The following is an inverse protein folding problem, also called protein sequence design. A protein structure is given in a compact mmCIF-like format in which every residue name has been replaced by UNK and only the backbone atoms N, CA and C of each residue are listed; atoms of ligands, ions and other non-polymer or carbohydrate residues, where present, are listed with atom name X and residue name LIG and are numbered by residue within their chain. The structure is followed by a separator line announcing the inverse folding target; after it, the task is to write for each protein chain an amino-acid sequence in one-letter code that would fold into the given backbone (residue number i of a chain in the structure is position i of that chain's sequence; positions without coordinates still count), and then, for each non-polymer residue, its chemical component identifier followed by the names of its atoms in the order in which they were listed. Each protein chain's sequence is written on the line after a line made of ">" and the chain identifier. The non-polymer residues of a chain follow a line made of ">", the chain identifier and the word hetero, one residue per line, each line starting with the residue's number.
data_IF_530427941982
#
_entry.id   IF_530427941982
#
_cell.length_a   1.000
_cell.length_b   1.000
_cell.length_c   1.000
_cell.angle_alpha   90.00
_cell.angle_beta   90.00
_cell.angle_gamma   90.00
#
_symmetry.space_group_name_H-M   'P 1'
#
loop_
_entity.id
_entity.type
_entity.pdbx_description
1 polymer ?
#
# COMPACT_ATOMS: atom_id res chain seq x y z
N UNK A 1 6.04 6.62 -2.90
CA UNK A 1 7.25 6.14 -3.24
C UNK A 1 7.70 5.87 -1.47
N UNK A 2 7.72 6.85 -0.70
CA UNK A 2 8.36 7.10 0.48
C UNK A 2 7.69 5.67 1.47
N UNK A 3 6.60 5.37 1.49
CA UNK A 3 6.02 4.36 2.27
C UNK A 3 6.32 3.08 1.71
N UNK A 4 6.30 3.00 0.46
CA UNK A 4 7.11 1.11 0.18
C UNK A 4 7.99 1.11 0.38
N UNK A 5 9.32 2.09 0.49
CA UNK A 5 10.49 2.53 1.05
C UNK A 5 10.26 1.84 2.13
N UNK A 6 9.50 2.63 3.12
CA UNK A 6 9.71 2.07 4.78
C UNK A 6 9.21 1.03 4.76
N UNK A 7 8.35 0.52 4.30
CA UNK A 7 7.71 -0.76 4.32
C UNK A 7 9.04 -1.93 3.94
N UNK A 8 9.31 -1.67 2.99
CA UNK A 8 10.65 -2.51 2.35
C UNK A 8 11.98 -2.52 3.69
N UNK A 9 12.15 -1.42 3.89
CA UNK A 9 13.30 -1.25 5.09
C UNK A 9 13.14 -2.20 6.45
N UNK A 10 11.44 -1.99 6.69
CA UNK A 10 11.31 -2.99 8.08
C UNK A 10 11.09 -4.75 7.42
N UNK A 11 11.35 -5.13 6.30
CA UNK A 11 11.40 -6.62 6.29
C UNK A 11 12.64 -7.11 5.54
N UNK A 12 14.03 -5.81 5.83
CA UNK A 12 15.41 -6.31 5.18
C UNK A 12 15.80 -7.25 6.16
N UNK A 13 15.55 -7.63 7.42
CA UNK A 13 15.59 -8.77 7.87
C UNK A 13 14.74 -10.54 8.08
N UNK A 14 13.80 -10.06 7.37
CA UNK A 14 12.70 -11.47 7.44
C UNK A 14 13.21 -12.54 6.71
N UNK A 15 14.47 -13.11 7.05
CA UNK A 15 15.05 -14.55 5.60
C UNK A 15 14.85 -15.49 6.65
N UNK A 16 14.64 -15.78 7.92
CA UNK A 16 14.83 -16.82 8.46
C UNK A 16 13.55 -17.80 8.88
N UNK A 17 12.36 -17.19 8.72
CA UNK A 17 11.37 -17.85 9.26
C UNK A 17 10.38 -17.85 8.03
N UNK A 18 9.43 -19.18 7.73
CA UNK A 18 9.14 -19.39 6.51
C UNK A 18 7.76 -18.72 6.09
N UNK A 19 6.90 -18.53 7.55
CA UNK A 19 6.34 -17.25 7.23
C UNK A 19 6.25 -16.26 7.20
N UNK A 20 7.01 -15.83 8.17
CA UNK A 20 7.78 -13.70 8.12
C UNK A 20 8.36 -13.76 6.46
N UNK A 21 8.87 -14.47 5.65
CA UNK A 21 9.23 -14.38 4.42
C UNK A 21 8.16 -14.47 3.76
N UNK A 22 7.20 -15.04 3.79
CA UNK A 22 5.71 -14.92 2.89
C UNK A 22 4.92 -13.81 2.94
N UNK A 23 5.42 -13.46 4.29
CA UNK A 23 4.65 -12.14 4.84
C UNK A 23 5.07 -10.84 4.25
N UNK A 24 6.70 -10.84 4.39
CA UNK A 24 7.59 -9.98 3.54
C UNK A 24 7.24 -9.78 2.06
N UNK A 25 7.34 -11.27 1.46
CA UNK A 25 7.20 -11.10 -0.16
C UNK A 25 5.90 -10.50 -0.48
N UNK A 26 4.72 -10.92 0.31
CA UNK A 26 3.87 -9.91 0.14
C UNK A 26 3.09 -8.37 0.06
N UNK A 27 4.04 -8.06 1.19
CA UNK A 27 4.03 -6.82 1.78
C UNK A 27 5.24 -5.88 0.75
N UNK A 28 6.19 -6.56 0.23
CA UNK A 28 6.94 -5.22 -0.58
C UNK A 28 5.92 -5.67 -2.00
N UNK A 29 5.11 -6.79 -2.46
CA UNK A 29 4.53 -6.63 -3.59
C UNK A 29 3.44 -5.42 -3.72
N UNK A 30 2.69 -5.85 -2.37
CA UNK A 30 1.56 -5.04 -2.31
C UNK A 30 2.08 -3.26 -1.74
N UNK A 31 2.69 -3.09 -1.22
CA UNK A 31 3.44 -1.81 -0.55
C UNK A 31 4.18 -0.66 -2.06
N UNK A 32 4.80 -1.76 -2.58
CA UNK A 32 5.38 -0.79 -3.99
C UNK A 32 4.46 -0.84 -5.35
N UNK A 33 3.62 -1.84 -5.18
CA UNK A 33 2.47 -0.94 -6.38
C UNK A 33 1.84 -0.22 -6.71
N UNK A 34 1.87 0.87 -5.36
CA UNK A 34 0.57 1.95 -5.48
C UNK A 34 1.78 2.90 -6.08
N UNK A 35 2.70 2.87 -6.01
CA UNK A 35 3.36 4.31 -6.16
C UNK A 35 3.67 4.32 -7.86
N UNK A 36 3.62 2.61 -8.26
CA UNK A 36 3.92 2.64 -9.93
C UNK A 36 2.08 2.88 -10.58
N UNK A 37 1.42 2.71 -9.70
CA UNK A 37 0.01 2.77 -10.14
C UNK A 37 -0.37 4.18 -10.29
N UNK A 38 -0.02 4.89 -9.16
CA UNK A 38 -0.28 6.18 -9.10
C UNK A 38 0.63 7.19 -10.05
N UNK A 39 1.33 6.59 -10.65
CA UNK A 39 2.33 7.68 -11.91
C UNK A 39 1.81 7.61 -12.71
N UNK A 40 1.09 6.00 -13.28
CA UNK A 40 0.14 5.58 -13.66
C UNK A 40 -0.93 6.48 -13.90
N UNK A 41 -1.73 6.95 -12.64
CA UNK A 41 -3.37 7.57 -12.51
C UNK A 41 -2.49 9.52 -13.28
N UNK A 42 -1.53 9.68 -12.99
CA UNK A 42 -0.98 11.05 -12.97
C UNK A 42 -0.92 11.45 -14.73
N UNK A 43 -0.62 10.41 -15.41
CA UNK A 43 -0.24 9.99 -16.99
C UNK A 43 -1.72 9.91 -17.35
N UNK A 44 -2.65 9.34 -16.83
CA UNK A 44 -4.02 8.96 -17.93
C UNK A 44 -4.19 9.91 -18.62
N UNK A 45 -4.61 9.00 -19.74
CA UNK A 45 -5.64 9.93 -21.10
C UNK A 45 -6.98 10.63 -20.90
N UNK A 46 -7.79 10.11 -19.57
CA UNK A 46 -9.06 10.20 -19.35
C UNK A 46 -9.69 10.06 -18.13
N UNK A 47 -10.44 10.61 -17.39
CA UNK A 47 -11.06 10.58 -16.24
C UNK A 47 -11.17 8.98 -15.93
N UNK A 48 -11.64 7.99 -16.48
CA UNK A 48 -11.96 6.87 -16.37
C UNK A 48 -10.51 5.83 -16.35
N UNK A 49 -9.67 6.23 -16.73
CA UNK A 49 -8.63 5.55 -16.77
C UNK A 49 -7.84 6.15 -15.24
N UNK A 50 -7.79 7.65 -14.99
CA UNK A 50 -7.16 7.87 -13.90
C UNK A 50 -8.36 7.18 -12.59
N UNK A 51 -9.37 6.91 -13.03
CA UNK A 51 -10.37 6.35 -11.78
C UNK A 51 -9.79 4.80 -11.54
N UNK A 52 -9.89 4.38 -12.85
CA UNK A 52 -9.13 2.66 -12.73
C UNK A 52 -7.73 2.91 -12.03
N UNK A 53 -6.69 3.15 -12.34
CA UNK A 53 -5.40 3.34 -11.92
C UNK A 53 -5.61 3.41 -10.40
N UNK A 54 -6.28 4.87 -10.20
CA UNK A 54 -6.41 4.81 -8.58
C UNK A 54 -7.34 4.19 -7.91
N UNK A 55 -8.17 3.18 -8.64
CA UNK A 55 -8.40 1.88 -7.77
C UNK A 55 -7.77 0.41 -7.47
N UNK A 56 -6.66 0.26 -8.42
CA UNK A 56 -5.83 -0.13 -8.11
C UNK A 56 -4.75 -0.23 -7.11
N UNK A 57 -4.53 1.26 -6.93
CA UNK A 57 -3.74 1.73 -5.71
C UNK A 57 -4.47 1.72 -4.71
N UNK A 58 -5.56 1.86 -4.55
CA UNK A 58 -6.67 1.58 -3.06
C UNK A 58 -6.88 0.11 -2.80
N UNK A 59 -6.53 -0.71 -3.64
CA UNK A 59 -7.03 -2.39 -3.76
C UNK A 59 -5.52 -3.02 -3.33
N UNK A 60 -4.61 -2.26 -3.84
CA UNK A 60 -3.22 -2.68 -2.98
C UNK A 60 -2.31 -1.99 -2.06
N UNK A 61 -3.14 -1.00 -1.32
CA UNK A 61 -2.85 -0.33 -0.05
C UNK A 61 -4.00 -0.87 0.93
N UNK A 62 -5.32 -1.73 0.62
CA UNK A 62 -5.77 -2.62 1.49
C UNK A 62 -5.18 -3.94 1.39
N UNK A 63 -4.31 -4.64 0.49
CA UNK A 63 -3.84 -5.63 1.27
C UNK A 63 -2.42 -5.23 1.35
N UNK A 64 -2.09 -4.05 1.21
CA UNK A 64 -1.25 -4.08 2.47
C UNK A 64 -1.20 -3.71 3.64
N UNK A 65 -2.45 -3.24 4.04
CA UNK A 65 -3.02 -3.16 5.11
C UNK A 65 -3.28 -4.33 6.38
N UNK A 66 -4.16 -5.25 5.18
CA UNK A 66 -4.04 -6.79 5.72
C UNK A 66 -2.92 -7.35 5.98
N UNK A 67 -1.78 -7.40 5.32
CA UNK A 67 -0.19 -7.98 5.68
C UNK A 67 0.21 -7.02 6.70
N UNK A 68 0.08 -6.25 6.64
CA UNK A 68 0.24 -5.71 7.92
C UNK A 68 0.08 -6.14 9.28
N UNK A 69 -1.36 -6.22 9.64
CA UNK A 69 -2.06 -6.59 10.90
C UNK A 69 -1.49 -8.47 10.68
N UNK A 70 -1.32 -9.77 9.74
CA UNK A 70 -0.55 -10.29 9.72
C UNK A 70 0.35 -10.50 10.65
N UNK A 71 1.34 -9.84 10.29
CA UNK A 71 2.58 -9.60 10.62
C UNK A 71 2.50 -9.30 11.68
N UNK A 72 1.66 -7.78 12.54
CA UNK A 72 1.21 -7.83 13.93
C UNK A 72 0.79 -8.85 14.93
N UNK A 73 0.03 -9.52 14.05
CA UNK A 73 -0.69 -10.61 14.75
C UNK A 73 -0.01 -11.71 15.24
N UNK A 74 1.23 -12.28 14.09
CA UNK A 74 1.90 -13.09 14.77
C UNK A 74 3.13 -12.97 15.31
N UNK A 75 3.42 -11.75 15.07
CA UNK A 75 5.30 -11.42 15.86
C UNK A 75 5.25 -10.16 16.55
N UNK A 76 3.97 -9.77 17.01
CA UNK A 76 4.03 -8.34 17.84
C UNK A 76 4.31 -6.97 17.08
N UNK A 77 4.03 -6.06 18.03
CA UNK A 77 4.45 -4.74 17.96
C UNK A 77 6.03 -4.50 17.21
N UNK A 78 6.34 -4.36 16.43
CA UNK A 78 7.45 -4.08 15.82
C UNK A 78 7.54 -2.47 16.09
N UNK A 79 9.41 -2.02 15.88
CA UNK A 79 9.41 -0.60 15.77
C UNK A 79 9.25 -0.24 14.43
N UNK A 80 8.37 0.81 14.58
CA UNK A 80 7.95 1.76 13.45
C UNK A 80 6.32 0.81 12.57
N UNK A 81 5.83 -0.32 13.43
CA UNK A 81 4.81 -1.03 12.82
C UNK A 81 3.31 -0.09 13.05
N UNK A 82 3.17 0.61 14.14
CA UNK A 82 2.01 1.90 14.38
C UNK A 82 2.05 2.77 12.94
N UNK A 83 3.57 3.21 12.80
CA UNK A 83 3.46 4.27 11.82
C UNK A 83 3.35 3.53 10.62
N UNK A 84 3.47 2.71 10.25
CA UNK A 84 3.17 2.20 8.88
C UNK A 84 1.91 2.02 8.70
N UNK A 85 1.30 0.93 9.86
CA UNK A 85 -0.11 1.16 9.56
C UNK A 85 -0.87 2.32 9.58
N UNK A 86 -0.82 3.35 9.93
CA UNK A 86 -1.33 4.71 10.12
C UNK A 86 -1.15 5.40 8.76
N UNK A 87 0.06 5.20 8.01
CA UNK A 87 0.14 5.88 7.17
C UNK A 87 -0.39 5.10 6.23
N UNK A 88 -0.56 4.09 6.43
CA UNK A 88 -1.03 3.03 5.12
C UNK A 88 -2.72 3.75 4.96
N UNK A 89 -3.33 3.24 6.36
CA UNK A 89 -4.33 4.10 6.70
C UNK A 89 -4.81 5.70 6.06
N UNK A 90 -4.18 6.74 6.21
CA UNK A 90 -3.85 7.90 5.92
C UNK A 90 -4.03 7.57 4.07
N UNK A 91 -3.01 7.14 3.31
CA UNK A 91 -2.73 7.25 2.12
C UNK A 91 -3.98 7.00 1.25
N UNK A 92 -4.68 5.38 2.12
CA UNK A 92 -6.07 5.00 1.64
C UNK A 92 -7.57 6.06 1.74
N UNK A 93 -6.94 7.02 2.43
CA UNK A 93 -8.37 7.83 2.48
C UNK A 93 -7.84 8.89 1.19
N UNK A 94 -6.85 9.22 1.37
CA UNK A 94 -6.15 10.23 0.38
C UNK A 94 -6.68 9.67 -1.07
N UNK A 95 -6.13 8.55 -1.20
CA UNK A 95 -6.58 8.14 -2.80
C UNK A 95 -7.87 7.52 -2.99
N UNK A 96 -8.67 7.62 -1.77
CA UNK A 96 -10.25 7.33 -1.52
C UNK A 96 -10.61 8.60 -1.86
N UNK A 97 -10.25 9.74 -1.30
CA UNK A 97 -10.78 11.47 -2.00
C UNK A 97 -10.82 11.58 -3.58
N UNK A 98 -9.42 11.34 -3.62
CA UNK A 98 -9.18 10.80 -4.95
C UNK A 98 -9.71 10.56 -6.14
N UNK A 99 -10.41 9.39 -5.85
CA UNK A 99 -11.79 8.45 -7.14
C UNK A 99 -12.76 9.77 -6.62
N UNK A 100 -13.56 9.87 -5.38
CA UNK A 100 -14.36 10.49 -5.03
C UNK A 100 -14.28 11.86 -6.15
N UNK A 101 -13.58 12.46 -5.93
CA UNK A 101 -14.02 13.69 -6.58
C UNK A 101 -14.26 13.81 -7.99
N UNK A 102 -12.97 12.57 -8.69
CA UNK A 102 -12.59 12.52 -10.10
C UNK A 102 -14.02 11.87 -10.54
N UNK A 103 -14.79 10.84 -9.81
CA UNK A 103 -16.36 10.92 -10.08
C UNK A 103 -17.21 11.85 -10.49
N UNK A 104 -17.10 12.54 -9.71
CA UNK A 104 -18.40 14.40 -9.49
C UNK A 104 -17.67 15.01 -10.50
N UNK A 105 -16.46 14.77 -11.35
CA UNK A 105 -16.38 15.69 -12.06
C UNK A 105 -16.67 15.51 -13.37
N UNK A 106 -16.75 16.09 -14.49
CA UNK A 106 -17.84 16.34 -15.78
C UNK A 106 -16.86 16.98 -16.76
#
# INVERSE_FOLDING_TARGET
>A
MAFGIAVCRSLLQAEHDLVLRHIALQLVRSSTSPAANYGEARAAESRRDFIHKMQICLKELRETAVWLRFRTGIYGVANGSKELTRECQELMLIIGAGIRTARRSK
#
